data_IF_178709417196
#
_entry.id   IF_178709417196
#
_cell.length_a   1.000
_cell.length_b   1.000
_cell.length_c   1.000
_cell.angle_alpha   90.00
_cell.angle_beta   90.00
_cell.angle_gamma   90.00
#
_symmetry.space_group_name_H-M   'P 1'
#
loop_
_entity.id
_entity.type
_entity.pdbx_description
1 polymer ?
#
# COMPACT_ATOMS: atom_id res chain seq x y z
N UNK A 1 -73.95 51.11 40.75
CA UNK A 1 -73.96 51.30 39.12
C UNK A 1 -72.91 51.93 38.51
N UNK A 2 -72.12 51.53 37.65
CA UNK A 2 -70.82 52.66 37.28
C UNK A 2 -69.74 52.72 38.06
N UNK A 3 -68.18 52.58 37.39
CA UNK A 3 -67.95 51.22 36.36
C UNK A 3 -66.57 51.26 36.87
N UNK A 4 -65.90 50.61 36.98
CA UNK A 4 -64.64 49.80 36.72
C UNK A 4 -63.47 49.95 35.72
N UNK A 5 -62.61 50.76 36.08
CA UNK A 5 -61.42 51.16 35.04
C UNK A 5 -60.14 50.18 35.88
N UNK A 6 -59.76 48.99 35.08
CA UNK A 6 -58.45 48.20 35.31
C UNK A 6 -58.23 48.83 33.78
N UNK A 7 -56.63 49.14 33.94
CA UNK A 7 -55.63 49.28 33.42
C UNK A 7 -54.97 47.80 32.24
N UNK A 8 -54.86 47.85 31.88
CA UNK A 8 -54.48 46.45 30.80
C UNK A 8 -52.80 47.01 30.26
N UNK A 9 -52.15 46.17 30.59
CA UNK A 9 -50.88 45.98 30.77
C UNK A 9 -50.34 44.77 29.45
N UNK A 10 -50.16 45.31 28.29
CA UNK A 10 -50.13 44.10 27.18
C UNK A 10 -48.79 43.36 27.65
N UNK A 11 -48.88 42.03 27.82
CA UNK A 11 -47.86 41.07 27.76
C UNK A 11 -46.66 40.50 26.52
N UNK A 12 -45.98 41.21 26.02
CA UNK A 12 -45.16 41.18 25.17
C UNK A 12 -44.38 39.65 24.74
N UNK A 13 -45.10 38.98 24.09
CA UNK A 13 -44.01 37.46 23.71
C UNK A 13 -43.73 37.82 22.74
N UNK A 14 -41.83 37.48 23.53
CA UNK A 14 -40.83 37.51 22.44
C UNK A 14 -40.64 36.32 21.07
N UNK A 15 -41.47 36.25 19.95
CA UNK A 15 -41.41 35.27 19.31
C UNK A 15 -39.57 35.65 19.04
N UNK A 16 -38.76 34.94 19.35
CA UNK A 16 -37.68 34.54 18.53
C UNK A 16 -37.53 34.07 17.09
N UNK A 17 -37.96 34.96 15.95
CA UNK A 17 -37.85 33.97 14.83
C UNK A 17 -36.33 34.12 14.60
N UNK A 18 -35.98 32.87 14.57
CA UNK A 18 -34.79 32.43 13.93
C UNK A 18 -34.68 32.55 12.21
N UNK A 19 -33.97 34.04 11.69
CA UNK A 19 -33.69 34.33 10.24
C UNK A 19 -32.51 33.53 10.00
N UNK A 20 -32.79 32.25 9.66
CA UNK A 20 -32.03 31.48 8.95
C UNK A 20 -31.32 32.27 7.79
N UNK A 21 -30.31 33.33 8.40
CA UNK A 21 -29.34 33.47 6.88
C UNK A 21 -29.07 32.21 5.66
N UNK A 22 -28.90 32.57 4.32
CA UNK A 22 -28.21 31.99 3.48
C UNK A 22 -26.60 31.31 3.81
N UNK A 23 -27.11 30.24 4.03
CA UNK A 23 -25.57 29.32 3.82
C UNK A 23 -24.73 30.02 3.02
N UNK A 24 -23.73 30.49 3.30
CA UNK A 24 -22.46 31.10 2.54
C UNK A 24 -22.36 29.99 1.48
N UNK A 25 -22.61 29.47 0.47
CA UNK A 25 -22.15 28.61 -0.51
C UNK A 25 -20.51 28.70 -0.09
N UNK A 26 -19.79 27.88 0.59
CA UNK A 26 -18.78 27.68 0.93
C UNK A 26 -18.21 27.38 -0.76
N UNK A 27 -17.31 28.08 -0.88
CA UNK A 27 -16.82 27.93 -2.39
C UNK A 27 -15.80 26.64 -2.51
N UNK A 28 -16.25 25.69 -2.93
CA UNK A 28 -15.51 24.29 -3.01
C UNK A 28 -14.30 24.44 -3.74
N UNK A 29 -13.59 25.33 -3.28
CA UNK A 29 -12.12 25.51 -3.93
C UNK A 29 -11.00 23.77 -3.77
N UNK A 30 -11.41 23.54 -4.81
CA UNK A 30 -10.37 22.30 -4.93
C UNK A 30 -10.38 21.11 -3.96
N UNK A 31 -11.17 19.91 -4.22
CA UNK A 31 -11.41 19.03 -2.62
C UNK A 31 -9.92 18.24 -2.48
N UNK A 32 -9.23 18.38 -3.20
CA UNK A 32 -7.56 18.36 -2.35
C UNK A 32 -7.60 16.71 -3.51
N UNK A 33 -8.52 16.18 -4.06
CA UNK A 33 -8.29 14.85 -5.00
C UNK A 33 -9.47 15.07 -6.61
N UNK A 34 -8.97 14.01 -7.02
CA UNK A 34 -9.81 13.94 -8.38
C UNK A 34 -10.56 12.86 -8.17
N UNK A 35 -11.62 12.37 -9.00
CA UNK A 35 -12.36 11.72 -8.74
C UNK A 35 -13.05 11.13 -10.21
N UNK A 36 -12.57 9.58 -10.44
CA UNK A 36 -13.29 9.47 -11.60
C UNK A 36 -13.57 7.47 -11.24
N UNK A 37 -14.88 7.92 -12.13
CA UNK A 37 -15.91 6.44 -11.66
C UNK A 37 -16.44 5.46 -13.30
N UNK A 38 -16.67 4.42 -13.07
CA UNK A 38 -17.50 3.92 -14.19
C UNK A 38 -17.96 2.49 -13.55
N UNK A 39 -19.03 2.17 -14.42
CA UNK A 39 -19.43 0.71 -14.26
C UNK A 39 -20.97 0.80 -13.48
N UNK A 40 -21.68 -0.04 -12.23
CA UNK A 40 -22.49 0.30 -11.51
C UNK A 40 -22.58 0.63 -10.06
N UNK A 41 -22.78 2.29 -9.76
CA UNK A 41 -22.00 2.53 -8.93
C UNK A 41 -23.43 2.18 -7.41
N UNK A 42 -24.61 1.59 -8.24
CA UNK A 42 -25.39 1.77 -6.69
C UNK A 42 -25.69 -0.17 -7.09
N UNK A 43 -24.71 -0.74 -7.29
CA UNK A 43 -24.69 -2.22 -7.09
C UNK A 43 -24.50 -2.50 -5.75
N UNK A 44 -25.43 -3.51 -5.27
CA UNK A 44 -25.18 -3.94 -3.91
C UNK A 44 -23.82 -4.71 -3.27
N UNK A 45 -23.48 -4.19 -2.09
CA UNK A 45 -22.04 -4.79 -2.01
C UNK A 45 -22.26 -6.22 -2.70
N UNK A 46 -20.98 -6.77 -2.85
CA UNK A 46 -20.30 -7.96 -3.13
C UNK A 46 -20.92 -8.92 -1.65
N UNK A 47 -22.12 -10.22 -2.27
CA UNK A 47 -22.59 -11.30 -0.96
C UNK A 47 -21.28 -11.66 -0.18
N UNK A 48 -20.32 -11.84 -0.74
CA UNK A 48 -18.87 -12.32 -0.41
C UNK A 48 -17.75 -11.73 -0.90
N UNK A 49 -16.94 -11.51 0.39
CA UNK A 49 -15.83 -11.31 -0.10
C UNK A 49 -14.10 -12.22 0.63
N UNK A 50 -13.26 -12.15 0.15
CA UNK A 50 -12.29 -13.30 0.67
C UNK A 50 -11.24 -12.52 0.65
N UNK A 51 -10.06 -12.61 2.36
CA UNK A 51 -9.16 -11.71 2.30
C UNK A 51 -7.74 -12.27 1.21
N UNK A 52 -7.52 -11.09 0.82
CA UNK A 52 -6.41 -11.76 0.02
C UNK A 52 -5.60 -10.30 -0.47
N UNK A 53 -4.23 -10.44 -1.03
CA UNK A 53 -2.95 -9.52 -0.69
C UNK A 53 -2.82 -9.55 -2.43
N UNK A 54 -2.47 -9.13 -3.12
CA UNK A 54 -1.93 -8.66 -4.37
C UNK A 54 -0.62 -7.62 -4.57
N UNK A 55 0.51 -8.35 -4.46
CA UNK A 55 1.68 -7.56 -4.55
C UNK A 55 2.79 -7.37 -5.81
N UNK A 56 2.22 -6.53 -6.46
CA UNK A 56 2.95 -6.19 -7.81
C UNK A 56 3.60 -5.50 -8.44
N UNK A 57 5.05 -6.07 -8.38
CA UNK A 57 6.08 -4.99 -8.53
C UNK A 57 6.36 -3.89 -9.59
N UNK A 58 5.13 -3.83 -10.73
CA UNK A 58 5.03 -2.49 -11.26
C UNK A 58 5.46 -2.74 -12.81
N UNK A 59 5.53 -1.73 -13.51
CA UNK A 59 5.49 -2.47 -15.10
C UNK A 59 4.05 -2.49 -15.74
N UNK A 60 3.51 -3.14 -16.92
CA UNK A 60 2.19 -3.66 -17.30
C UNK A 60 1.71 -4.65 -16.49
N UNK A 61 0.16 -4.20 -16.33
CA UNK A 61 -0.56 -5.50 -15.55
C UNK A 61 -0.58 -6.64 -16.03
N UNK A 62 -0.73 -7.52 -14.69
CA UNK A 62 -0.65 -9.04 -14.93
C UNK A 62 -2.36 -9.48 -14.82
N UNK A 63 -3.02 -9.76 -15.81
CA UNK A 63 -4.39 -9.83 -16.08
C UNK A 63 -4.56 -10.79 -15.46
N UNK A 64 -4.42 -11.92 -15.81
CA UNK A 64 -4.37 -13.39 -14.76
C UNK A 64 -4.33 -13.12 -13.14
N UNK A 65 -3.67 -11.80 -12.70
CA UNK A 65 -3.45 -11.62 -11.18
C UNK A 65 -4.75 -10.53 -10.81
N UNK A 66 -4.85 -9.34 -11.28
CA UNK A 66 -6.02 -9.08 -10.97
C UNK A 66 -7.30 -9.56 -11.47
N UNK A 67 -7.80 -10.73 -12.27
CA UNK A 67 -8.67 -11.44 -12.29
C UNK A 67 -8.95 -12.35 -11.07
N UNK A 68 -7.62 -13.13 -10.60
CA UNK A 68 -7.28 -14.07 -9.25
C UNK A 68 -7.96 -12.90 -8.59
N UNK A 69 -7.49 -11.43 -8.15
CA UNK A 69 -7.95 -10.61 -7.26
C UNK A 69 -9.46 -9.93 -6.82
N UNK A 70 -10.05 -10.06 -8.73
CA UNK A 70 -11.06 -9.88 -8.33
C UNK A 70 -12.27 -10.56 -8.01
N UNK A 71 -12.13 -12.08 -8.26
CA UNK A 71 -12.47 -13.32 -8.21
C UNK A 71 -12.70 -13.23 -6.12
N UNK A 72 -11.85 -12.82 -5.98
CA UNK A 72 -11.98 -13.03 -3.82
C UNK A 72 -12.72 -11.41 -3.50
N UNK A 73 -12.53 -10.75 -4.38
CA UNK A 73 -13.50 -9.15 -4.14
C UNK A 73 -14.96 -9.82 -4.77
N UNK A 74 -15.76 -11.03 -4.55
CA UNK A 74 -16.75 -11.63 -5.09
C UNK A 74 -16.91 -10.54 -6.75
N UNK A 75 -16.35 -10.35 -7.23
CA UNK A 75 -16.79 -9.10 -8.38
C UNK A 75 -17.20 -7.84 -8.07
N UNK A 76 -17.19 -7.49 -6.84
CA UNK A 76 -17.96 -6.60 -6.79
C UNK A 76 -17.52 -4.88 -6.60
N UNK A 77 -17.77 -3.78 -6.21
CA UNK A 77 -17.10 -2.34 -6.29
C UNK A 77 -15.25 -2.51 -5.97
N UNK A 78 -14.64 -1.94 -7.03
CA UNK A 78 -13.50 -1.26 -6.52
C UNK A 78 -12.99 -0.47 -6.73
N UNK A 79 -12.58 0.13 -5.67
CA UNK A 79 -11.86 1.89 -5.25
C UNK A 79 -10.23 1.47 -5.45
N UNK A 80 -9.71 2.13 -6.36
CA UNK A 80 -8.31 2.67 -6.76
C UNK A 80 -7.95 3.70 -6.18
N UNK A 81 -6.67 3.51 -5.33
CA UNK A 81 -6.37 5.05 -4.38
C UNK A 81 -4.98 5.19 -5.24
N UNK A 82 -4.66 6.40 -5.37
CA UNK A 82 -3.58 7.21 -6.26
C UNK A 82 -3.46 8.42 -5.71
N UNK A 83 -1.98 8.66 -5.28
CA UNK A 83 -1.08 9.67 -4.77
C UNK A 83 -0.69 10.42 -5.67
N UNK A 84 -0.37 10.63 -7.13
CA UNK A 84 0.20 11.16 -7.86
C UNK A 84 0.10 10.94 -9.46
N UNK A 85 0.02 11.40 -10.45
CA UNK A 85 -0.20 11.58 -12.06
C UNK A 85 -1.82 11.63 -12.31
N UNK A 86 -2.07 11.23 -13.44
CA UNK A 86 -3.71 11.38 -13.65
C UNK A 86 -3.89 10.26 -15.04
N UNK A 87 -4.61 9.46 -14.75
CA UNK A 87 -4.95 8.50 -15.59
C UNK A 87 -6.28 7.46 -14.86
N UNK A 88 -7.11 7.87 -16.37
CA UNK A 88 -8.46 6.91 -16.04
C UNK A 88 -8.22 5.33 -15.71
N UNK A 89 -6.90 4.60 -14.69
CA UNK A 89 -6.80 3.20 -14.59
C UNK A 89 -8.09 2.73 -14.53
N UNK A 90 -9.57 3.32 -13.66
CA UNK A 90 -10.67 2.58 -13.95
C UNK A 90 -11.26 1.78 -15.40
N UNK A 91 -10.85 2.45 -15.96
CA UNK A 91 -11.28 2.22 -17.33
C UNK A 91 -10.69 1.28 -17.82
N UNK A 92 -9.21 0.89 -17.83
CA UNK A 92 -8.79 -0.14 -17.84
C UNK A 92 -8.49 -1.35 -16.84
N UNK A 93 -9.23 -1.06 -15.52
CA UNK A 93 -9.56 -2.10 -14.81
C UNK A 93 -10.67 -2.65 -15.09
N UNK A 94 -11.99 -1.68 -15.17
CA UNK A 94 -13.37 -1.96 -15.87
C UNK A 94 -13.82 -3.12 -17.30
N UNK A 95 -12.63 -2.07 -18.08
CA UNK A 95 -13.20 -2.93 -19.66
C UNK A 95 -11.85 -4.11 -19.66
N UNK A 96 -10.85 -3.52 -19.97
CA UNK A 96 -9.80 -4.77 -19.93
C UNK A 96 -9.56 -5.68 -19.59
N UNK A 97 -9.37 -5.98 -18.47
CA UNK A 97 -9.52 -6.74 -17.30
C UNK A 97 -11.06 -7.26 -17.21
N UNK A 98 -11.72 -6.47 -16.98
CA UNK A 98 -12.99 -6.86 -16.64
C UNK A 98 -13.40 -7.98 -15.67
N UNK A 99 -15.24 -7.57 -14.80
CA UNK A 99 -15.36 -8.45 -13.86
C UNK A 99 -15.63 -7.59 -12.19
N UNK A 100 -15.44 -6.26 -12.50
CA UNK A 100 -16.12 -5.60 -11.61
C UNK A 100 -16.96 -5.15 -11.76
N UNK A 101 -18.00 -4.97 -10.38
CA UNK A 101 -19.41 -4.03 -10.71
C UNK A 101 -19.15 -2.72 -10.88
N UNK A 102 -18.25 -1.82 -10.19
CA UNK A 102 -18.02 -0.61 -10.30
C UNK A 102 -16.06 -0.67 -10.00
N UNK A 103 -15.97 0.42 -10.91
CA UNK A 103 -14.42 1.20 -10.24
C UNK A 103 -14.60 2.46 -10.09
N UNK A 104 -14.43 2.95 -8.95
CA UNK A 104 -14.26 4.23 -8.37
C UNK A 104 -12.52 4.60 -8.64
N UNK A 105 -11.88 5.73 -8.46
CA UNK A 105 -10.58 6.03 -8.87
C UNK A 105 -10.42 7.67 -8.50
N UNK A 106 -9.72 7.38 -6.66
CA UNK A 106 -9.41 8.53 -5.74
C UNK A 106 -8.27 9.19 -6.40
N UNK A 107 -7.36 10.27 -6.67
CA UNK A 107 -6.22 10.91 -7.36
C UNK A 107 -5.63 11.73 -6.02
N UNK A 108 -4.99 11.50 -4.67
CA UNK A 108 -5.25 12.79 -3.85
C UNK A 108 -4.16 13.52 -4.45
N UNK A 109 -4.30 14.83 -4.25
CA UNK A 109 -3.49 15.75 -4.70
C UNK A 109 -2.88 16.28 -3.20
N UNK A 110 -3.40 16.43 -1.97
CA UNK A 110 -2.97 16.93 -0.52
C UNK A 110 -3.29 15.46 0.27
N UNK A 111 -2.57 16.05 1.21
CA UNK A 111 -3.12 15.01 2.68
C UNK A 111 -4.93 15.34 3.38
N UNK A 112 -5.55 16.76 3.17
CA UNK A 112 -6.53 16.96 3.34
C UNK A 112 -7.33 16.44 2.84
N UNK A 113 -7.43 15.87 1.61
CA UNK A 113 -8.45 14.91 0.90
C UNK A 113 -8.34 13.68 1.75
N UNK A 114 -7.39 12.84 2.38
CA UNK A 114 -7.32 11.72 3.27
C UNK A 114 -8.05 12.48 4.57
N UNK A 115 -8.66 12.96 4.51
CA UNK A 115 -9.51 12.92 5.73
C UNK A 115 -11.45 13.72 5.35
N UNK A 116 -11.44 13.88 4.19
CA UNK A 116 -12.52 14.11 3.46
C UNK A 116 -13.65 13.06 3.39
N UNK A 117 -14.25 12.99 3.95
CA UNK A 117 -15.87 12.60 4.33
C UNK A 117 -16.46 11.97 3.23
N UNK A 118 -16.31 12.51 1.66
CA UNK A 118 -16.64 12.03 0.80
C UNK A 118 -15.78 11.18 0.67
N UNK A 119 -14.42 10.81 0.53
CA UNK A 119 -14.02 10.08 -0.08
C UNK A 119 -13.63 8.84 1.00
N UNK A 120 -14.05 9.47 2.84
CA UNK A 120 -14.59 8.07 3.45
C UNK A 120 -15.18 7.08 3.36
N UNK A 121 -16.43 7.62 2.19
CA UNK A 121 -17.79 7.14 2.21
C UNK A 121 -17.12 6.10 1.19
N UNK A 122 -16.51 6.87 -0.04
CA UNK A 122 -16.18 6.16 -1.10
C UNK A 122 -15.22 4.69 -0.32
N UNK A 123 -14.20 4.99 -0.01
CA UNK A 123 -13.20 3.75 0.48
C UNK A 123 -13.88 2.86 1.27
N UNK A 124 -14.95 3.48 2.30
CA UNK A 124 -16.08 2.33 3.05
C UNK A 124 -17.06 1.03 2.34
N UNK A 125 -16.71 1.78 1.01
CA UNK A 125 -18.05 1.24 0.70
C UNK A 125 -17.13 0.24 -0.63
N UNK A 126 -15.85 -0.04 -0.80
CA UNK A 126 -15.30 -0.87 -1.45
C UNK A 126 -15.19 -2.42 -0.78
N UNK A 127 -15.35 -3.09 -2.11
CA UNK A 127 -15.50 -4.44 -1.70
C UNK A 127 -14.27 -5.13 -1.89
N UNK A 128 -13.24 -4.06 -2.49
CA UNK A 128 -11.54 -4.32 -3.35
C UNK A 128 -10.94 -2.75 -3.38
N UNK A 129 -10.09 -3.23 -2.82
CA UNK A 129 -8.35 -1.71 -2.94
C UNK A 129 -7.64 -2.09 -3.55
N UNK A 130 -7.52 -1.22 -4.96
CA UNK A 130 -5.93 -1.16 -5.48
C UNK A 130 -5.09 0.18 -5.29
N UNK A 131 -4.09 0.23 -4.48
CA UNK A 131 -2.98 1.19 -4.54
C UNK A 131 -2.54 1.29 -5.67
N UNK A 132 -2.39 2.10 -6.42
CA UNK A 132 -1.77 2.28 -7.62
C UNK A 132 -0.16 2.72 -7.44
N UNK A 133 0.48 2.60 -8.75
CA UNK A 133 1.59 3.23 -8.45
C UNK A 133 2.16 4.50 -8.50
N UNK A 134 3.00 5.03 -8.32
CA UNK A 134 3.44 6.52 -8.72
C UNK A 134 4.54 7.15 -7.53
N UNK A 135 4.06 8.48 -7.53
CA UNK A 135 5.34 9.42 -5.88
C UNK A 135 4.87 8.25 -5.25
N UNK A 136 5.83 7.59 -4.17
CA UNK A 136 6.00 6.45 -3.06
C UNK A 136 5.99 7.67 -1.99
N UNK A 137 6.55 8.78 -1.83
CA UNK A 137 6.43 9.56 -0.84
C UNK A 137 5.02 10.66 -0.54
N UNK A 138 4.29 10.38 -1.62
CA UNK A 138 2.98 10.95 -1.21
C UNK A 138 1.88 10.41 -0.48
N UNK A 139 2.71 8.68 -0.44
CA UNK A 139 1.32 8.06 0.12
C UNK A 139 1.71 8.14 1.28
N UNK A 140 3.20 8.13 1.91
CA UNK A 140 3.35 8.33 3.51
C UNK A 140 3.11 9.76 3.35
N UNK A 141 3.40 10.83 2.90
CA UNK A 141 2.96 12.17 3.50
C UNK A 141 1.04 12.22 3.69
N UNK A 142 0.89 11.99 2.56
CA UNK A 142 -1.00 12.33 2.78
C UNK A 142 -1.68 11.64 3.13
N UNK A 143 -1.35 10.20 3.36
CA UNK A 143 -2.25 9.10 3.97
C UNK A 143 -1.72 8.77 5.73
N UNK A 144 -0.63 8.25 5.51
CA UNK A 144 -0.18 7.87 7.43
C UNK A 144 -0.81 9.09 8.26
N UNK A 145 -1.38 8.23 9.66
CA UNK A 145 -2.11 8.89 10.36
C UNK A 145 -3.28 9.88 9.90
N UNK A 146 -4.36 9.25 8.99
CA UNK A 146 -5.64 10.39 8.25
C UNK A 146 -6.43 9.52 8.91
N UNK A 147 -7.77 9.45 8.39
CA UNK A 147 -8.95 9.14 8.67
C UNK A 147 -8.87 8.15 7.53
N UNK A 148 -8.49 8.13 6.55
CA UNK A 148 -8.11 7.62 5.59
C UNK A 148 -7.46 6.15 5.83
N UNK A 149 -6.09 6.19 6.31
CA UNK A 149 -5.25 5.11 6.82
C UNK A 149 -5.76 4.59 7.72
N UNK A 150 -6.59 4.68 8.77
CA UNK A 150 -7.59 4.40 9.90
C UNK A 150 -8.75 3.58 8.95
N UNK A 151 -9.26 4.43 7.78
CA UNK A 151 -10.09 3.06 6.97
C UNK A 151 -9.86 2.09 5.85
N UNK A 152 -8.07 1.91 5.26
CA UNK A 152 -7.38 0.76 4.85
C UNK A 152 -7.20 0.42 6.01
N UNK A 153 -7.01 0.08 7.16
CA UNK A 153 -6.70 -1.28 8.34
C UNK A 153 -8.14 -1.25 8.69
N UNK A 154 -9.08 -0.78 8.41
CA UNK A 154 -10.51 -1.32 8.93
C UNK A 154 -10.58 -2.23 7.48
N UNK A 155 -10.86 -1.59 6.51
CA UNK A 155 -10.89 -2.85 4.91
C UNK A 155 -10.56 -4.01 5.02
N UNK A 156 -9.25 -3.69 5.60
CA UNK A 156 -7.70 -4.92 5.71
C UNK A 156 -8.80 -6.44 6.99
N UNK A 157 -9.10 -5.51 8.55
CA UNK A 157 -9.20 -6.41 9.21
C UNK A 157 -10.99 -6.83 9.01
N UNK A 158 -12.02 -6.15 7.92
CA UNK A 158 -12.97 -6.56 7.55
C UNK A 158 -13.00 -7.76 6.58
N UNK A 159 -11.78 -8.46 6.17
CA UNK A 159 -11.36 -9.30 5.54
C UNK A 159 -11.37 -9.49 4.13
N UNK A 160 -11.48 -7.83 3.42
CA UNK A 160 -11.68 -7.52 2.13
C UNK A 160 -10.18 -7.57 1.29
N UNK A 161 -10.09 -7.97 0.26
CA UNK A 161 -8.59 -7.96 -0.57
C UNK A 161 -8.69 -6.62 -0.97
N UNK A 162 -7.07 -6.83 -0.79
CA UNK A 162 -6.14 -5.40 -0.92
C UNK A 162 -4.74 -5.58 -2.20
N UNK A 163 -5.30 -4.81 -2.75
CA UNK A 163 -3.63 -4.84 -3.91
C UNK A 163 -2.92 -3.77 -4.29
N UNK A 164 -1.57 -3.43 -4.00
CA UNK A 164 -0.55 -2.71 -4.65
C UNK A 164 -0.02 -2.66 -5.65
N UNK A 165 0.70 -1.84 -6.66
CA UNK A 165 1.63 -2.24 -7.79
C UNK A 165 2.87 -0.73 -7.50
N UNK A 166 3.77 -1.16 -7.52
CA UNK A 166 4.83 -0.28 -7.47
C UNK A 166 5.29 0.75 -6.38
N UNK A 167 5.21 2.14 -6.27
CA UNK A 167 4.65 2.36 -4.91
C UNK A 167 3.77 1.49 -3.84
N UNK A 168 2.39 1.31 -4.53
CA UNK A 168 1.42 0.60 -3.74
C UNK A 168 1.46 -0.61 -2.84
N UNK A 169 2.13 -1.30 -3.80
CA UNK A 169 3.12 -2.68 -3.23
C UNK A 169 3.96 -2.14 -2.17
N UNK A 170 4.83 -1.38 -2.35
CA UNK A 170 5.70 -0.73 -1.43
C UNK A 170 5.53 -0.65 -0.24
N UNK A 171 3.85 -0.18 0.29
CA UNK A 171 3.64 0.48 1.29
C UNK A 171 2.56 -0.50 2.09
N UNK A 172 2.40 -2.02 1.50
CA UNK A 172 1.85 -3.04 2.23
C UNK A 172 2.43 -3.65 3.28
N UNK A 173 4.13 -3.68 2.83
CA UNK A 173 4.71 -3.89 4.39
C UNK A 173 4.51 -3.69 5.58
N UNK A 174 4.98 -4.46 6.57
CA UNK A 174 4.60 -3.78 7.99
C UNK A 174 6.19 -2.60 7.94
N UNK A 175 6.90 -2.69 7.54
CA UNK A 175 8.31 -1.82 6.81
C UNK A 175 8.11 -0.85 5.51
N UNK A 176 8.47 -0.10 4.87
CA UNK A 176 8.32 0.69 3.87
C UNK A 176 9.38 1.90 3.69
N UNK A 177 9.94 1.20 2.31
CA UNK A 177 10.99 2.41 2.18
C UNK A 177 10.58 3.86 1.27
N UNK A 178 10.45 4.82 2.15
CA UNK A 178 8.91 5.58 1.83
C UNK A 178 9.10 6.93 0.63
N UNK A 179 10.67 6.69 0.34
CA UNK A 179 11.14 7.98 -1.21
C UNK A 179 11.04 9.28 -0.19
N UNK A 180 11.33 9.42 0.75
CA UNK A 180 11.46 10.78 1.24
C UNK A 180 11.86 11.94 0.98
N UNK A 181 12.70 11.66 0.40
CA UNK A 181 13.95 12.46 -0.18
C UNK A 181 13.58 12.77 -1.54
N UNK A 182 12.58 12.37 -2.25
CA UNK A 182 12.38 12.64 -3.08
C UNK A 182 12.40 11.41 -4.45
N UNK A 183 13.95 10.86 -4.27
CA UNK A 183 14.70 10.15 -5.20
C UNK A 183 14.51 8.95 -5.51
N UNK A 184 15.22 7.66 -6.17
CA UNK A 184 15.03 6.42 -5.87
C UNK A 184 16.23 5.97 -5.72
N UNK A 185 16.99 5.20 -4.05
CA UNK A 185 17.74 5.24 -3.54
C UNK A 185 18.09 3.60 -4.68
N UNK A 186 19.55 3.91 -5.03
CA UNK A 186 20.08 2.52 -5.88
C UNK A 186 20.56 1.50 -4.76
N UNK A 187 21.13 0.51 -5.17
CA UNK A 187 21.96 -0.57 -4.30
C UNK A 187 23.38 -0.03 -3.88
N UNK A 188 23.65 0.79 -5.25
CA UNK A 188 25.09 1.08 -4.90
C UNK A 188 25.09 2.00 -3.70
N UNK A 189 24.14 3.06 -3.78
CA UNK A 189 24.02 3.96 -2.60
C UNK A 189 23.90 3.08 -1.52
N UNK A 190 23.02 3.02 -1.29
CA UNK A 190 22.21 1.91 -0.17
C UNK A 190 23.49 0.91 0.93
N UNK A 191 24.45 0.21 -0.45
CA UNK A 191 25.34 -0.64 0.52
C UNK A 191 26.52 0.01 0.36
N UNK A 192 27.13 1.34 0.15
CA UNK A 192 28.37 2.45 0.38
C UNK A 192 27.97 3.12 2.03
N UNK A 193 26.79 3.77 1.98
CA UNK A 193 26.02 4.36 3.24
C UNK A 193 24.75 3.97 3.97
N UNK A 194 24.48 2.97 4.78
CA UNK A 194 23.26 2.15 4.75
C UNK A 194 22.51 2.96 5.83
N UNK A 195 23.30 3.76 6.55
CA UNK A 195 22.50 4.56 7.72
C UNK A 195 22.62 6.32 7.17
N UNK A 196 22.81 6.53 5.69
CA UNK A 196 22.56 7.97 5.18
C UNK A 196 21.04 8.03 5.24
N UNK A 197 20.84 9.29 4.95
CA UNK A 197 19.88 9.97 4.91
C UNK A 197 18.90 9.90 3.82
N UNK A 198 19.35 9.18 2.73
CA UNK A 198 18.18 8.81 1.56
C UNK A 198 17.82 7.24 2.46
N UNK A 199 18.12 6.81 3.31
CA UNK A 199 17.28 5.70 3.36
C UNK A 199 16.10 5.67 4.42
N UNK A 200 15.41 6.53 3.34
CA UNK A 200 13.80 6.61 4.33
C UNK A 200 13.14 5.88 5.10
N UNK A 201 13.19 4.85 5.52
CA UNK A 201 12.22 3.46 6.32
C UNK A 201 10.99 4.50 6.82
N UNK A 202 10.32 4.20 6.49
CA UNK A 202 8.84 4.21 7.73
C UNK A 202 7.96 2.75 7.91
N UNK A 203 7.45 3.14 9.00
CA UNK A 203 6.81 1.43 9.33
C UNK A 203 4.54 2.33 9.85
N UNK A 204 4.37 1.25 10.17
CA UNK A 204 2.76 1.09 11.07
C UNK A 204 2.10 1.73 9.70
N UNK A 205 2.23 1.74 8.67
CA UNK A 205 1.14 2.33 7.88
C UNK A 205 0.07 1.34 7.51
N UNK A 206 0.30 0.03 6.91
CA UNK A 206 -0.78 -1.09 6.85
C UNK A 206 -0.31 -1.97 8.06
N UNK A 207 -1.12 -2.39 8.29
CA UNK A 207 -1.69 -3.77 9.77
C UNK A 207 -1.95 -4.58 8.31
N UNK A 208 -1.25 -5.56 7.81
CA UNK A 208 -1.32 -6.17 6.74
C UNK A 208 -1.59 -7.57 7.23
N UNK A 209 -1.37 -9.25 7.05
CA UNK A 209 -1.43 -10.48 8.12
C UNK A 209 -0.21 -10.44 7.21
N UNK A 210 0.80 -11.24 8.28
CA UNK A 210 1.60 -12.23 7.58
C UNK A 210 2.96 -11.18 7.19
N UNK A 211 2.75 -9.50 7.32
CA UNK A 211 3.53 -9.17 6.62
C UNK A 211 4.02 -7.57 7.63
N UNK A 212 4.20 -7.97 9.10
CA UNK A 212 4.42 -7.15 10.10
C UNK A 212 5.74 -6.81 10.01
N UNK A 213 6.87 -7.59 10.10
CA UNK A 213 7.88 -8.13 9.95
C UNK A 213 8.53 -8.19 8.89
N UNK A 214 7.65 -7.55 7.18
CA UNK A 214 8.04 -7.28 6.10
C UNK A 214 8.50 -6.53 5.94
N UNK A 215 9.79 -5.97 5.36
CA UNK A 215 9.84 -4.72 4.11
C UNK A 215 9.39 -5.18 2.84
N UNK A 216 9.30 -4.50 2.34
CA UNK A 216 8.43 -4.74 0.29
C UNK A 216 9.69 -3.80 -0.26
N UNK A 217 9.49 -4.41 -1.49
CA UNK A 217 10.39 -3.79 -2.54
C UNK A 217 9.96 -3.89 -3.87
N UNK A 218 9.79 -2.86 -5.01
CA UNK A 218 8.93 -2.93 -6.24
C UNK A 218 10.14 -3.10 -7.37
N UNK A 219 9.95 -3.19 -8.88
CA UNK A 219 10.96 -2.98 -10.25
C UNK A 219 12.19 -3.61 -9.67
N UNK A 220 12.10 -5.03 -9.19
CA UNK A 220 13.39 -5.75 -8.26
C UNK A 220 14.12 -6.00 -9.43
N UNK A 221 14.45 -6.68 -9.98
CA UNK A 221 15.23 -7.62 -10.88
C UNK A 221 15.79 -6.55 -11.75
N UNK A 222 14.98 -6.00 -12.51
CA UNK A 222 15.26 -4.45 -13.58
C UNK A 222 16.21 -3.98 -13.32
N UNK A 223 15.80 -3.06 -12.00
CA UNK A 223 16.79 -2.36 -11.15
C UNK A 223 18.13 -2.71 -10.61
N UNK A 224 18.66 -3.82 -10.36
CA UNK A 224 19.46 -4.27 -9.69
C UNK A 224 19.33 -4.00 -7.66
N UNK A 225 17.92 -4.40 -7.32
CA UNK A 225 17.45 -3.46 -5.82
C UNK A 225 18.13 -4.11 -4.78
N UNK A 226 18.31 -5.94 -5.19
CA UNK A 226 18.95 -6.65 -4.20
C UNK A 226 19.41 -6.13 -2.87
N UNK A 227 20.64 -4.98 -3.17
CA UNK A 227 21.40 -4.39 -2.36
C UNK A 227 20.77 -3.64 -1.55
N UNK A 228 20.12 -2.78 -2.17
CA UNK A 228 19.03 -1.85 -1.47
C UNK A 228 18.47 -2.50 -0.22
N UNK A 229 17.28 -3.35 -0.90
CA UNK A 229 16.43 -4.59 0.20
C UNK A 229 17.68 -5.21 1.25
N UNK A 230 18.49 -5.52 1.13
CA UNK A 230 19.44 -6.00 2.04
C UNK A 230 19.34 -5.10 3.00
N UNK A 231 19.75 -3.72 2.40
CA UNK A 231 20.12 -2.60 3.45
C UNK A 231 18.41 -2.35 4.16
N UNK A 232 17.88 -2.48 3.60
CA UNK A 232 16.53 -2.09 4.22
C UNK A 232 16.12 -3.07 5.28
N UNK A 233 16.38 -4.33 5.11
CA UNK A 233 16.02 -5.21 6.11
C UNK A 233 17.53 -5.02 7.03
N UNK A 234 18.21 -4.69 7.09
CA UNK A 234 19.22 -4.83 8.24
C UNK A 234 19.03 -3.50 8.94
N UNK A 235 18.66 -2.28 8.31
CA UNK A 235 17.92 -1.22 9.20
C UNK A 235 16.47 -1.37 9.72
N UNK A 236 15.74 -2.04 9.56
CA UNK A 236 14.56 -2.07 9.79
C UNK A 236 14.19 -3.33 10.93
N UNK A 237 15.53 -4.13 10.90
CA UNK A 237 16.11 -5.27 12.23
C UNK A 237 16.54 -4.33 13.50
N UNK A 238 17.40 -3.35 12.93
CA UNK A 238 18.40 -3.04 13.64
C UNK A 238 17.41 -1.86 14.37
N UNK A 239 16.29 -1.40 13.57
CA UNK A 239 15.14 -0.17 14.27
C UNK A 239 14.15 -0.62 15.44
N UNK A 240 14.38 -2.11 14.51
CA UNK A 240 13.36 -3.08 15.83
C UNK A 240 13.44 -4.01 17.11
N UNK A 241 15.11 -3.86 16.88
CA UNK A 241 15.30 -4.90 17.71
C UNK A 241 15.14 -6.59 17.68
N UNK A 242 14.76 -6.39 16.30
CA UNK A 242 14.48 -8.23 15.52
C UNK A 242 15.12 -8.67 14.69
N UNK A 243 15.59 -10.12 14.91
CA UNK A 243 16.33 -10.76 13.63
C UNK A 243 15.89 -11.14 12.54
N UNK A 244 14.37 -11.48 13.08
CA UNK A 244 13.05 -12.61 12.05
C UNK A 244 12.79 -11.04 10.92
N UNK A 245 13.36 -9.81 10.75
CA UNK A 245 12.94 -9.10 9.18
C UNK A 245 13.22 -9.76 8.17
N UNK A 246 11.85 -9.63 7.43
CA UNK A 246 11.86 -10.27 6.03
C UNK A 246 12.08 -9.46 5.11
N UNK A 247 12.69 -9.36 3.71
CA UNK A 247 12.78 -8.45 2.28
C UNK A 247 11.88 -9.25 1.70
N UNK A 248 10.80 -8.58 0.57
CA UNK A 248 10.25 -8.88 -0.77
C UNK A 248 10.20 -7.96 -1.33
N UNK A 249 11.41 -8.67 -2.26
CA UNK A 249 10.96 -7.68 -3.64
C UNK A 249 10.16 -8.09 -4.55
N UNK A 250 9.64 -7.32 -5.60
CA UNK A 250 8.96 -7.95 -6.59
C UNK A 250 9.72 -7.49 -8.18
N UNK A 251 9.56 -7.85 -9.08
CA UNK A 251 10.28 -8.10 -10.52
C UNK A 251 9.12 -6.91 -11.58
N UNK A 252 8.88 -6.45 -12.17
CA UNK A 252 8.45 -5.89 -13.20
C UNK A 252 7.17 -6.69 -13.55
N UNK A 253 6.24 -6.68 -13.91
CA UNK A 253 5.31 -7.21 -15.02
C UNK A 253 5.12 -8.97 -13.96
N UNK A 254 5.14 -9.21 -12.75
CA UNK A 254 5.00 -9.87 -11.90
C UNK A 254 3.86 -9.69 -10.65
N UNK A 255 3.60 -10.29 -10.01
CA UNK A 255 2.34 -10.20 -8.89
C UNK A 255 2.73 -11.61 -7.80
N UNK A 256 3.22 -11.02 -6.57
CA UNK A 256 2.93 -12.14 -5.83
C UNK A 256 1.53 -12.18 -4.85
N UNK A 257 0.78 -13.27 -5.48
CA UNK A 257 -0.72 -13.07 -5.24
C UNK A 257 -0.69 -14.34 -3.47
N UNK A 258 -1.40 -13.64 -2.40
CA UNK A 258 -1.27 -13.93 -1.19
C UNK A 258 -2.81 -14.35 -0.97
N UNK A 259 -3.10 -15.69 -0.43
CA UNK A 259 -4.27 -16.12 0.04
C UNK A 259 -4.38 -15.80 1.52
N UNK A 260 -6.46 -15.86 2.31
CA UNK A 260 -6.43 -15.97 3.32
C UNK A 260 -5.50 -16.86 4.46
N UNK A 261 -4.91 -17.75 3.59
CA UNK A 261 -4.17 -18.76 4.64
C UNK A 261 -2.70 -18.79 4.70
N UNK A 262 -2.39 -17.40 4.12
CA UNK A 262 -0.74 -17.23 3.71
C UNK A 262 0.09 -17.86 2.67
N UNK A 263 -0.51 -18.70 2.02
CA UNK A 263 0.15 -19.20 0.71
C UNK A 263 0.30 -17.87 -0.33
N UNK A 264 1.19 -17.98 -0.79
CA UNK A 264 1.66 -17.08 -2.09
C UNK A 264 2.06 -18.09 -3.22
N UNK A 265 1.81 -16.97 -4.40
CA UNK A 265 2.05 -17.66 -5.79
C UNK A 265 2.00 -17.17 -6.43
N UNK A 266 3.38 -17.06 -7.06
CA UNK A 266 3.46 -15.88 -8.54
C UNK A 266 3.01 -15.99 -9.95
N UNK A 267 2.06 -15.23 -10.27
CA UNK A 267 1.65 -14.86 -11.79
C UNK A 267 2.07 -13.30 -12.22
N UNK A 268 2.86 -13.69 -13.65
CA UNK A 268 3.77 -13.14 -14.52
C UNK A 268 3.36 -13.06 -15.96
N UNK A 269 3.80 -11.93 -16.67
CA UNK A 269 3.87 -12.04 -18.19
C UNK A 269 5.01 -12.63 -18.74
N UNK A 270 5.57 -12.71 -18.16
CA UNK A 270 6.93 -12.80 -18.87
C UNK A 270 8.69 -13.63 -18.03
N UNK A 271 8.23 -14.36 -16.91
CA UNK A 271 8.73 -15.18 -16.14
C UNK A 271 9.43 -14.20 -14.64
N UNK A 272 8.90 -13.06 -14.10
CA UNK A 272 9.77 -12.74 -13.10
C UNK A 272 9.43 -13.22 -11.94
N UNK A 273 10.29 -13.09 -10.65
CA UNK A 273 10.27 -13.33 -9.50
C UNK A 273 9.62 -12.42 -8.37
N UNK A 274 8.67 -12.92 -7.52
CA UNK A 274 8.94 -12.54 -5.87
C UNK A 274 10.36 -13.10 -5.51
N UNK A 275 11.23 -12.33 -4.90
CA UNK A 275 12.42 -12.86 -4.29
C UNK A 275 11.95 -12.57 -2.37
N UNK A 276 12.81 -13.20 -1.96
CA UNK A 276 12.50 -13.64 -0.54
C UNK A 276 14.22 -13.04 0.12
N UNK A 277 14.49 -11.99 0.92
CA UNK A 277 15.73 -11.96 1.70
C UNK A 277 15.22 -11.94 3.38
N UNK A 278 16.49 -13.26 3.64
CA UNK A 278 15.92 -13.86 4.76
C UNK A 278 17.64 -14.07 5.62
N UNK A 279 18.01 -12.40 6.52
CA UNK A 279 19.35 -12.83 6.93
C UNK A 279 19.55 -13.84 8.56
N UNK A 280 18.08 -13.47 9.31
CA UNK A 280 18.15 -14.38 10.81
C UNK A 280 19.36 -13.95 11.45
N UNK A 281 19.86 -12.95 11.18
CA UNK A 281 20.96 -12.50 12.04
C UNK A 281 21.14 -11.00 11.65
N UNK A 282 21.66 -10.28 12.53
CA UNK A 282 22.59 -9.04 12.15
C UNK A 282 23.67 -8.68 11.79
N UNK A 283 23.45 -8.09 10.95
CA UNK A 283 25.15 -7.40 9.93
C UNK A 283 26.11 -6.81 11.02
N UNK A 284 27.32 -7.39 10.82
CA UNK A 284 28.82 -7.11 11.39
C UNK A 284 29.05 -5.93 11.21
N UNK A 285 28.26 -5.01 10.64
CA UNK A 285 28.49 -4.19 10.13
C UNK A 285 27.91 -3.14 9.57
N UNK A 286 27.15 -2.39 10.54
CA UNK A 286 25.89 -1.40 10.09
C UNK A 286 25.98 -0.04 10.82
N UNK A 287 26.57 0.76 10.05
CA UNK A 287 27.64 2.54 11.26
C UNK A 287 27.18 3.27 10.09
N UNK A 288 27.12 4.72 10.83
CA UNK A 288 26.93 5.84 10.04
C UNK A 288 28.36 5.71 9.54
N UNK A 289 28.31 6.84 8.29
CA UNK A 289 29.25 6.93 6.91
C UNK A 289 30.17 5.59 6.45
N UNK A 290 29.90 4.32 7.35
CA UNK A 290 30.74 3.04 6.72
C UNK A 290 29.92 2.29 5.89
N UNK A 291 30.76 1.50 5.04
CA UNK A 291 30.25 0.56 4.00
C UNK A 291 29.11 -0.70 4.85
N UNK A 292 28.42 -0.95 4.41
CA UNK A 292 28.05 -2.23 5.15
C UNK A 292 28.56 -3.82 4.95
N UNK A 293 28.64 -4.34 5.70
CA UNK A 293 29.23 -5.42 5.95
C UNK A 293 28.30 -6.52 6.68
N UNK A 294 27.53 -7.22 5.72
CA UNK A 294 26.71 -8.33 5.95
C UNK A 294 26.86 -9.76 5.26
N UNK A 295 27.35 -10.77 5.54
CA UNK A 295 27.47 -12.00 5.17
C UNK A 295 26.36 -12.83 5.44
N UNK A 296 25.98 -14.02 4.52
CA UNK A 296 25.54 -15.34 4.47
C UNK A 296 24.07 -15.11 4.36
N UNK A 297 23.45 -14.07 4.00
CA UNK A 297 21.93 -13.70 3.62
C UNK A 297 21.66 -14.88 2.53
N UNK A 298 21.00 -15.70 2.76
CA UNK A 298 19.91 -16.15 2.47
C UNK A 298 18.74 -15.70 1.28
N UNK A 299 18.79 -15.75 0.10
CA UNK A 299 17.89 -14.83 -1.04
C UNK A 299 17.28 -16.23 -1.73
N UNK A 300 16.07 -16.23 -1.84
CA UNK A 300 14.97 -16.89 -2.20
C UNK A 300 14.27 -16.53 -3.38
N UNK A 301 14.50 -16.98 -5.04
CA UNK A 301 13.38 -16.98 -5.66
C UNK A 301 12.37 -17.62 -5.67
N UNK A 302 11.20 -16.68 -5.77
CA UNK A 302 9.89 -17.50 -6.08
C UNK A 302 9.50 -17.15 -7.54
N UNK A 303 8.88 -18.10 -8.08
CA UNK A 303 8.75 -18.29 -9.09
C UNK A 303 7.28 -18.73 -9.55
N UNK A 304 6.46 -19.16 -10.92
CA UNK A 304 5.20 -19.55 -10.97
C UNK A 304 5.11 -20.76 -10.61
N UNK A 305 6.04 -21.91 -10.60
CA UNK A 305 5.82 -23.00 -10.27
C UNK A 305 5.95 -23.10 -8.73
N UNK A 306 6.76 -22.15 -7.75
CA UNK A 306 6.57 -22.38 -6.53
C UNK A 306 5.47 -21.73 -5.73
N UNK A 307 6.27 -22.33 -4.48
CA UNK A 307 4.33 -21.74 -3.56
C UNK A 307 4.97 -21.67 -2.02
N UNK A 308 4.96 -20.23 -1.79
CA UNK A 308 5.79 -19.36 -0.41
C UNK A 308 4.85 -19.42 0.58
N UNK A 309 5.20 -20.08 1.47
CA UNK A 309 4.19 -19.94 2.73
C UNK A 309 4.47 -18.86 3.33
N UNK A 310 3.88 -17.56 3.83
CA UNK A 310 4.15 -16.28 4.63
C UNK A 310 4.46 -16.71 5.57
N UNK A 311 3.68 -17.57 6.51
CA UNK A 311 3.98 -18.37 7.55
C UNK A 311 5.40 -18.85 7.92
N UNK A 312 6.16 -18.42 8.56
CA UNK A 312 7.73 -18.83 8.53
C UNK A 312 8.42 -18.85 7.37
N UNK A 313 8.20 -18.11 6.39
CA UNK A 313 8.43 -17.94 4.56
C UNK A 313 9.10 -19.00 4.31
N UNK A 314 8.70 -19.98 4.31
CA UNK A 314 9.00 -21.13 3.39
C UNK A 314 8.44 -21.41 1.77
N UNK A 315 9.73 -21.50 1.26
CA UNK A 315 9.53 -21.70 -0.45
C UNK A 315 9.54 -23.06 -0.35
N UNK A 316 8.44 -24.07 -1.25
CA UNK A 316 8.26 -24.79 -1.48
C UNK A 316 9.03 -24.68 -3.14
N UNK A 317 9.30 -25.59 -3.90
CA UNK A 317 9.81 -25.64 -5.15
C UNK A 317 10.49 -24.39 -5.33
N UNK A 318 11.22 -23.76 -5.12
CA UNK A 318 11.75 -22.22 -4.86
C UNK A 318 12.76 -22.52 -6.93
N UNK A 319 12.29 -21.62 -7.55
CA UNK A 319 13.64 -21.31 -8.68
C UNK A 319 14.79 -21.14 -8.78
N UNK A 320 15.35 -20.42 -7.33
CA UNK A 320 16.67 -20.58 -7.32
C UNK A 320 17.08 -20.51 -5.88
N UNK A 321 17.84 -20.98 -5.15
CA UNK A 321 18.48 -20.24 -3.89
C UNK A 321 20.00 -19.72 -4.04
N UNK A 322 20.16 -18.24 -3.34
CA UNK A 322 21.34 -18.10 -3.60
C UNK A 322 21.85 -17.63 -2.19
N UNK A 323 22.91 -16.72 -1.66
CA UNK A 323 23.51 -16.90 -0.72
C UNK A 323 24.07 -14.99 -1.14
N UNK A 324 23.56 -14.22 -0.48
CA UNK A 324 24.58 -12.95 -1.15
C UNK A 324 25.70 -12.97 0.21
N UNK A 325 26.48 -12.17 -0.18
CA UNK A 325 28.03 -11.75 0.78
C UNK A 325 27.86 -10.58 0.09
N UNK A 326 28.42 -8.99 1.66
CA UNK A 326 28.23 -8.04 1.71
C UNK A 326 29.55 -7.41 2.00
N UNK A 327 31.17 -7.46 1.10
CA UNK A 327 32.12 -6.82 2.49
C UNK A 327 32.60 -5.41 1.27
N UNK A 328 32.54 -4.45 2.31
CA UNK A 328 32.58 -3.09 1.98
C UNK A 328 32.28 -2.28 1.36
N UNK A 329 31.27 -2.47 1.23
CA UNK A 329 29.54 -1.99 0.56
C UNK A 329 29.47 -3.02 -1.26
N UNK A 330 30.21 -4.32 -1.27
CA UNK A 330 30.41 -4.79 -2.40
C UNK A 330 29.70 -6.02 -2.19
N UNK A 331 28.52 -6.17 -3.11
CA UNK A 331 27.93 -7.37 -3.05
C UNK A 331 28.22 -8.48 -4.56
N UNK A 332 28.38 -9.25 -3.92
CA UNK A 332 28.91 -10.97 -4.02
C UNK A 332 27.80 -11.72 -3.92
N UNK A 333 27.10 -12.64 -4.98
CA UNK A 333 26.58 -13.76 -4.81
C UNK A 333 26.95 -15.00 -5.55
N UNK A 334 26.78 -16.16 -4.43
CA UNK A 334 26.87 -17.45 -4.26
C UNK A 334 25.64 -18.05 -4.81
N UNK A 335 25.54 -19.29 -5.60
CA UNK A 335 24.79 -20.04 -5.32
C UNK A 335 24.28 -20.63 -3.93
N UNK A 336 23.36 -20.94 -3.43
CA UNK A 336 22.38 -21.01 -2.15
C UNK A 336 22.55 -22.52 -2.02
N UNK A 337 22.40 -23.31 -0.49
CA UNK A 337 22.20 -24.88 -0.19
C UNK A 337 21.16 -25.31 -0.94
#
# INVERSE_FOLDING_TARGET
MHKAFRLFAPLFYVLLLGLAGPARAQSLQDPGYRYYEVGDLEAAPAAHTEPAMMLMGGGEWVPAAFQWWLQRAGQGRVVILRASGADELQERLYRDIGGAASVQTLVFQSRRAADDPAVLRVVAAADAIFIAGGDQSRYIRFWKGTALNEALNAHVRAGRPIAGTSAGLAILGGYSYGALDGGSLSSERALRDPMGSAVTLDNDFLTMPYLSNVITDTHFGTRDRLGRLIVFVARAAQQAGRQDMVGIGVDEDTALCVEADGRGRVLGNDGGYAWLVMPRHTAERLRDGQPLDFHAIPVTGVGSGSLLHLEGFRVDDAAFRMTADIRDGRLELAPGP
#
